data_IF_615088601202
#
_entry.id   IF_615088601202
#
_cell.length_a   1.000
_cell.length_b   1.000
_cell.length_c   1.000
_cell.angle_alpha   90.00
_cell.angle_beta   90.00
_cell.angle_gamma   90.00
#
_symmetry.space_group_name_H-M   'P 1'
#
loop_
_entity.id
_entity.type
_entity.pdbx_description
1 polymer ?
#
# COMPACT_ATOMS: atom_id res chain seq x y z
N UNK A 1 25.70 1.93 39.37
CA UNK A 1 25.06 1.62 40.68
C UNK A 1 24.01 1.47 40.39
N UNK A 2 23.20 0.52 41.64
CA UNK A 2 21.33 -0.13 41.76
C UNK A 2 21.19 1.31 42.82
N UNK A 3 19.75 1.74 42.31
CA UNK A 3 18.97 2.34 43.19
C UNK A 3 17.89 1.31 43.64
N UNK A 4 17.79 1.56 44.75
CA UNK A 4 16.02 0.39 45.19
C UNK A 4 14.95 2.11 45.15
N UNK A 5 13.96 1.10 44.79
CA UNK A 5 13.02 2.73 44.30
C UNK A 5 12.29 3.40 46.12
N UNK A 6 12.65 2.28 46.89
CA UNK A 6 12.53 2.43 48.52
C UNK A 6 13.16 3.56 49.08
N UNK A 7 13.98 3.57 48.11
CA UNK A 7 15.50 4.48 48.41
C UNK A 7 15.46 5.68 48.35
N UNK A 8 15.01 5.65 47.33
CA UNK A 8 14.48 6.99 46.39
C UNK A 8 13.22 8.08 46.40
N UNK A 9 12.23 7.51 47.46
CA UNK A 9 11.01 7.93 47.17
C UNK A 9 10.33 9.53 46.97
N UNK A 10 11.29 10.22 46.95
CA UNK A 10 11.15 11.75 46.46
C UNK A 10 12.03 11.94 44.66
N UNK A 11 12.61 10.62 44.02
CA UNK A 11 12.77 10.70 42.75
C UNK A 11 14.37 11.63 42.45
N UNK A 12 14.77 11.70 43.76
CA UNK A 12 16.20 12.77 43.46
C UNK A 12 17.35 12.15 43.17
N UNK A 13 17.35 10.65 43.55
CA UNK A 13 18.39 10.66 43.03
C UNK A 13 18.05 9.99 41.00
N UNK A 14 16.94 9.52 40.59
CA UNK A 14 16.66 9.46 39.07
C UNK A 14 16.64 10.69 38.65
N UNK A 15 16.11 11.65 39.29
CA UNK A 15 16.35 13.16 38.19
C UNK A 15 17.51 13.53 38.26
N UNK A 16 18.43 13.31 39.22
CA UNK A 16 20.30 13.67 39.05
C UNK A 16 20.87 12.27 37.75
N UNK A 17 20.64 11.54 37.99
CA UNK A 17 20.95 10.52 36.64
C UNK A 17 20.27 10.68 35.53
N UNK A 18 19.19 10.75 35.12
CA UNK A 18 18.11 11.89 34.06
C UNK A 18 19.01 12.33 33.73
N UNK A 19 19.34 13.59 34.50
CA UNK A 19 19.80 14.93 33.52
C UNK A 19 21.41 15.08 33.40
N UNK A 20 21.70 13.41 33.66
CA UNK A 20 23.25 13.33 32.96
C UNK A 20 23.21 12.08 32.25
N UNK A 21 22.45 11.64 31.70
CA UNK A 21 22.41 10.16 30.63
C UNK A 21 21.34 10.86 29.76
N UNK A 22 22.80 9.82 28.24
CA UNK A 22 22.01 10.55 27.55
C UNK A 22 21.58 9.48 26.69
N UNK A 23 21.22 7.79 27.21
CA UNK A 23 20.22 6.51 26.80
C UNK A 23 19.61 6.27 28.16
N UNK A 24 18.27 6.45 27.50
CA UNK A 24 17.50 5.52 29.02
C UNK A 24 16.56 4.42 28.52
N UNK A 25 16.74 2.98 29.40
CA UNK A 25 16.04 2.24 28.62
C UNK A 25 14.95 1.66 29.43
N UNK A 26 14.46 2.06 28.81
CA UNK A 26 12.40 1.25 29.36
C UNK A 26 12.57 -0.28 29.78
N UNK A 27 12.22 -0.43 30.48
CA UNK A 27 12.17 -2.14 30.87
C UNK A 27 11.04 -2.25 32.06
N UNK A 28 10.38 -1.02 32.65
CA UNK A 28 9.47 -1.14 33.67
C UNK A 28 8.31 -1.97 33.56
N UNK A 29 7.81 -1.93 32.53
CA UNK A 29 6.48 -3.02 31.92
C UNK A 29 6.71 -3.57 30.54
N UNK A 30 5.97 -4.58 30.79
CA UNK A 30 6.04 -5.36 29.42
C UNK A 30 4.70 -6.14 28.80
N UNK A 31 4.59 -6.85 28.23
CA UNK A 31 2.69 -7.04 27.71
C UNK A 31 1.71 -7.54 28.97
N UNK A 32 2.38 -7.77 30.17
CA UNK A 32 1.68 -7.74 31.40
C UNK A 32 1.29 -6.74 32.01
N UNK A 33 0.84 -5.62 31.40
CA UNK A 33 0.50 -4.31 31.84
C UNK A 33 -0.95 -4.82 31.76
N UNK A 34 -1.43 -3.85 33.63
CA UNK A 34 -2.99 -3.38 33.60
C UNK A 34 -3.15 -1.56 33.33
N UNK A 35 -3.93 -1.19 32.72
CA UNK A 35 -4.30 0.04 33.31
C UNK A 35 -5.80 0.28 33.95
N UNK A 36 -5.40 1.33 34.70
CA UNK A 36 -4.92 2.73 34.77
C UNK A 36 -3.35 1.95 35.78
N UNK A 37 -1.82 2.80 35.62
CA UNK A 37 -0.90 2.20 36.13
C UNK A 37 -0.93 2.29 37.08
N UNK A 38 -0.40 1.57 38.15
CA UNK A 38 0.20 1.62 39.75
C UNK A 38 0.56 3.10 40.17
N UNK A 39 0.62 3.36 41.07
CA UNK A 39 1.41 5.21 41.79
C UNK A 39 2.39 5.17 41.62
N UNK A 40 3.38 3.96 41.55
CA UNK A 40 4.58 4.03 41.74
C UNK A 40 5.09 4.13 40.49
N UNK A 41 4.79 3.10 39.48
CA UNK A 41 5.13 3.09 38.45
C UNK A 41 4.95 4.64 37.68
N UNK A 42 3.59 5.07 38.07
CA UNK A 42 3.27 6.54 37.66
C UNK A 42 4.13 7.62 38.20
N UNK A 43 4.67 7.46 38.91
CA UNK A 43 5.53 8.45 39.30
C UNK A 43 6.82 8.33 38.87
N UNK A 44 7.37 6.96 38.58
CA UNK A 44 8.60 6.99 37.77
C UNK A 44 8.45 7.67 36.24
N UNK A 45 7.45 6.95 36.01
CA UNK A 45 7.44 7.37 34.27
C UNK A 45 7.21 9.36 33.96
N UNK A 46 6.03 9.17 35.14
CA UNK A 46 6.07 10.80 35.41
C UNK A 46 7.57 11.93 35.79
N UNK A 47 8.10 11.77 36.48
CA UNK A 47 9.62 11.96 36.23
C UNK A 47 10.12 12.13 35.44
N UNK A 48 10.51 10.85 34.61
CA UNK A 48 11.59 10.70 33.89
C UNK A 48 10.79 11.18 32.56
N UNK A 49 9.51 11.21 32.38
CA UNK A 49 9.52 11.88 31.04
C UNK A 49 9.79 13.56 30.96
N UNK A 50 9.63 14.14 32.17
CA UNK A 50 10.60 15.50 32.40
C UNK A 50 11.82 16.15 31.70
N UNK A 51 12.28 14.48 31.28
CA UNK A 51 13.75 14.30 30.47
C UNK A 51 13.66 14.11 29.70
N UNK A 52 12.61 13.68 29.01
CA UNK A 52 12.57 12.98 27.05
C UNK A 52 12.93 13.72 26.14
N UNK A 53 13.42 14.81 26.44
CA UNK A 53 13.50 15.84 25.51
C UNK A 53 15.25 15.91 25.62
N UNK A 54 16.02 15.37 25.20
CA UNK A 54 17.39 15.75 25.31
C UNK A 54 18.29 13.75 25.62
N UNK A 55 17.59 12.93 25.91
CA UNK A 55 18.04 11.83 26.14
C UNK A 55 17.29 10.56 24.66
N UNK A 56 18.15 9.95 24.26
CA UNK A 56 17.69 8.76 23.32
C UNK A 56 16.96 7.42 24.04
N UNK A 57 15.75 7.19 23.94
CA UNK A 57 14.90 6.36 24.79
C UNK A 57 14.51 4.83 24.19
N UNK A 58 15.01 4.20 24.57
CA UNK A 58 14.37 2.48 24.14
C UNK A 58 13.68 1.52 24.74
N UNK A 59 12.51 1.58 24.82
CA UNK A 59 11.36 0.98 25.23
C UNK A 59 11.93 -0.87 24.88
N UNK A 60 12.28 -1.29 26.07
CA UNK A 60 12.67 -2.88 25.76
C UNK A 60 11.00 -4.10 26.13
N UNK A 61 10.84 -4.51 24.59
CA UNK A 61 9.49 -5.60 24.89
C UNK A 61 8.43 -4.31 24.18
N UNK A 62 7.93 -3.31 25.00
CA UNK A 62 7.24 -2.69 24.53
C UNK A 62 7.12 -1.14 25.91
N UNK A 63 6.63 0.02 24.77
CA UNK A 63 6.95 1.18 26.01
C UNK A 63 6.53 1.09 27.25
N UNK A 64 6.37 1.11 28.59
CA UNK A 64 5.78 1.12 29.52
C UNK A 64 4.46 1.95 29.65
N UNK A 65 3.67 1.68 30.14
CA UNK A 65 2.40 2.30 29.91
C UNK A 65 0.93 1.86 28.50
N UNK A 66 1.94 1.14 27.44
CA UNK A 66 1.07 0.45 26.51
C UNK A 66 0.44 -0.58 26.67
N UNK A 67 -0.85 -0.65 26.24
CA UNK A 67 -1.76 -2.15 26.43
C UNK A 67 -1.19 -2.85 24.54
N UNK A 68 -0.46 -3.81 25.17
CA UNK A 68 -0.12 -4.54 23.72
C UNK A 68 -0.98 -5.40 23.00
N UNK A 69 -2.10 -4.97 23.15
CA UNK A 69 -3.48 -5.76 22.29
C UNK A 69 -4.44 -4.84 21.89
N UNK A 70 -4.90 -3.65 22.77
CA UNK A 70 -5.67 -3.03 22.86
C UNK A 70 -5.39 -1.91 22.39
N UNK A 71 -3.98 -1.18 22.44
CA UNK A 71 -3.31 -0.33 21.70
C UNK A 71 -3.51 1.24 22.70
N UNK A 72 -4.38 0.50 23.65
CA UNK A 72 -4.58 1.78 24.81
C UNK A 72 -3.34 2.43 25.67
N UNK A 73 -3.24 3.33 25.58
CA UNK A 73 -2.37 4.21 26.29
C UNK A 73 -2.08 4.56 27.55
N UNK A 74 -1.72 4.78 28.71
CA UNK A 74 -1.54 5.11 29.99
C UNK A 74 -1.47 6.43 29.74
N UNK A 75 -2.04 7.88 30.27
CA UNK A 75 -1.73 9.14 30.33
C UNK A 75 0.03 9.73 30.64
N UNK A 76 0.74 9.07 31.75
CA UNK A 76 2.24 9.02 31.30
C UNK A 76 3.22 8.12 31.21
N UNK A 77 2.96 7.75 29.78
CA UNK A 77 3.68 6.42 28.57
C UNK A 77 4.57 7.95 28.33
N UNK A 78 5.72 7.38 28.13
CA UNK A 78 6.62 8.41 27.49
C UNK A 78 7.07 7.70 26.00
N UNK A 79 7.21 8.56 25.11
CA UNK A 79 7.93 8.44 23.57
C UNK A 79 9.35 7.56 23.76
N UNK A 80 9.25 6.38 23.26
CA UNK A 80 10.49 5.45 23.06
C UNK A 80 10.81 6.51 21.34
N UNK A 81 12.38 6.70 21.64
CA UNK A 81 13.14 6.61 19.95
C UNK A 81 12.78 5.58 18.95
N UNK A 82 13.25 4.17 20.09
CA UNK A 82 13.42 3.26 19.50
C UNK A 82 12.43 1.96 20.49
N UNK A 83 11.37 1.19 19.99
CA UNK A 83 11.24 0.08 20.74
C UNK A 83 11.63 -1.74 20.01
N UNK A 84 12.27 -1.87 21.31
CA UNK A 84 13.04 -3.61 21.01
C UNK A 84 12.03 -4.21 21.03
N UNK A 85 11.03 -4.62 20.12
CA UNK A 85 10.12 -6.26 20.40
C UNK A 85 11.06 -7.09 20.86
N UNK A 86 10.45 -7.89 21.85
CA UNK A 86 11.22 -9.49 21.59
C UNK A 86 10.38 -10.37 21.19
N UNK A 87 11.18 -11.38 20.25
CA UNK A 87 10.58 -12.18 19.04
C UNK A 87 9.81 -11.73 18.23
N UNK A 88 8.56 -11.05 18.54
CA UNK A 88 7.35 -10.44 17.90
C UNK A 88 7.42 -9.22 18.01
N UNK A 89 6.62 -7.95 16.80
CA UNK A 89 5.65 -6.77 17.47
C UNK A 89 4.71 -7.38 17.71
N UNK A 90 4.18 -6.27 18.69
CA UNK A 90 2.66 -6.72 19.27
C UNK A 90 1.72 -6.36 18.57
N UNK A 91 0.88 -6.46 18.48
CA UNK A 91 -0.48 -5.76 17.43
C UNK A 91 -1.18 -4.95 17.98
N UNK A 92 -1.00 -4.44 18.98
CA UNK A 92 -1.18 -3.14 19.24
C UNK A 92 -0.47 -1.81 19.43
N UNK A 93 0.63 -2.21 19.32
CA UNK A 93 1.94 -1.48 18.85
C UNK A 93 2.11 -0.78 17.41
N UNK A 94 1.49 -1.66 16.64
CA UNK A 94 1.04 -1.27 15.33
C UNK A 94 -0.70 -0.48 15.08
N UNK A 95 -1.40 -0.30 16.01
CA UNK A 95 -2.17 0.83 15.84
C UNK A 95 -2.29 2.23 17.03
N UNK A 96 -2.79 2.95 16.80
CA UNK A 96 -3.09 4.49 17.16
C UNK A 96 -4.06 3.81 18.68
N UNK A 97 -3.60 4.67 19.29
CA UNK A 97 -2.94 5.76 20.05
C UNK A 97 -1.22 5.43 20.18
N UNK A 98 -0.67 3.75 20.36
CA UNK A 98 -0.09 3.16 20.91
C UNK A 98 1.04 3.12 20.19
N UNK A 99 1.15 3.38 18.51
CA UNK A 99 2.14 3.90 17.60
C UNK A 99 3.12 4.98 17.93
N UNK A 100 2.02 6.27 18.05
CA UNK A 100 2.96 7.18 18.51
C UNK A 100 4.29 6.87 19.58
N UNK A 101 4.01 6.36 20.53
CA UNK A 101 4.98 6.06 21.37
C UNK A 101 5.76 4.81 21.21
N UNK A 102 6.16 4.49 20.20
CA UNK A 102 6.97 3.47 19.90
C UNK A 102 8.42 3.80 19.15
N UNK A 103 8.06 4.82 18.55
CA UNK A 103 9.41 4.98 17.94
C UNK A 103 9.61 4.10 16.38
N UNK A 104 10.68 3.95 16.33
CA UNK A 104 11.27 2.92 15.28
C UNK A 104 11.23 1.52 16.12
N UNK A 105 9.90 1.15 15.39
CA UNK A 105 10.00 -0.60 15.81
C UNK A 105 11.07 -1.64 15.23
N UNK A 106 11.75 -2.01 15.92
CA UNK A 106 13.17 -3.27 15.62
C UNK A 106 12.47 -4.51 16.29
N UNK A 107 12.14 -5.64 15.87
CA UNK A 107 12.29 -6.88 16.17
C UNK A 107 13.40 -7.45 16.56
N UNK A 108 13.80 -8.38 17.66
CA UNK A 108 14.83 -8.51 18.34
C UNK A 108 14.77 -10.42 18.34
N UNK A 109 15.26 -11.10 17.69
CA UNK A 109 15.13 -12.67 17.80
C UNK A 109 15.52 -13.07 18.75
N UNK A 110 14.79 -14.21 19.73
CA UNK A 110 15.23 -14.37 21.13
C UNK A 110 15.21 -15.84 21.03
N UNK A 111 15.15 -16.72 19.52
CA UNK A 111 15.21 -18.25 19.23
C UNK A 111 14.49 -18.85 19.90
N UNK A 112 13.27 -18.07 19.98
CA UNK A 112 11.36 -19.07 19.92
C UNK A 112 11.67 -19.93 18.41
N UNK A 113 12.16 -20.04 17.40
CA UNK A 113 11.76 -20.58 16.31
C UNK A 113 12.68 -21.41 16.48
N UNK A 114 13.78 -21.91 17.39
CA UNK A 114 14.01 -23.51 17.70
C UNK A 114 13.43 -23.73 18.84
N UNK A 115 12.61 -23.46 19.52
CA UNK A 115 11.77 -24.32 20.75
C UNK A 115 10.94 -24.33 20.33
N UNK A 116 9.86 -23.37 19.61
CA UNK A 116 8.54 -23.63 19.32
C UNK A 116 8.51 -23.82 17.65
N UNK A 117 7.80 -25.60 17.64
CA UNK A 117 7.52 -25.92 16.38
C UNK A 117 6.45 -25.08 15.48
N UNK A 118 6.29 -24.64 14.43
CA UNK A 118 5.55 -23.40 13.65
C UNK A 118 5.13 -22.47 14.56
N UNK A 119 5.91 -21.82 15.52
CA UNK A 119 5.91 -20.45 16.57
C UNK A 119 5.23 -19.33 15.54
N UNK A 120 5.51 -19.59 14.15
CA UNK A 120 4.62 -18.29 13.53
C UNK A 120 3.35 -18.80 12.60
N UNK A 121 2.69 -19.73 13.24
CA UNK A 121 1.71 -20.46 12.51
C UNK A 121 0.41 -19.28 13.04
N UNK A 122 -0.47 -18.30 12.48
CA UNK A 122 -1.28 -17.43 13.13
C UNK A 122 -0.76 -16.32 13.37
N UNK A 123 0.78 -16.01 12.88
CA UNK A 123 1.46 -14.75 12.91
C UNK A 123 0.57 -14.09 11.35
N UNK A 124 0.97 -12.70 11.75
CA UNK A 124 1.20 -11.69 10.95
C UNK A 124 2.61 -11.03 10.11
N UNK A 125 3.11 -10.85 8.80
CA UNK A 125 4.31 -10.69 8.67
C UNK A 125 4.48 -9.06 8.69
N UNK A 126 5.86 -8.57 9.20
CA UNK A 126 5.62 -6.74 8.61
C UNK A 126 6.47 -6.75 7.49
N UNK A 127 6.27 -5.69 6.10
CA UNK A 127 6.83 -5.86 4.99
C UNK A 127 7.97 -5.09 5.77
N UNK A 128 9.46 -6.00 5.49
CA UNK A 128 10.98 -5.80 5.88
C UNK A 128 11.72 -5.65 3.94
N UNK A 129 12.79 -4.76 4.36
CA UNK A 129 13.47 -4.68 3.30
C UNK A 129 14.08 -5.58 2.59
N UNK A 130 14.60 -6.66 3.76
CA UNK A 130 14.99 -7.99 3.56
C UNK A 130 14.31 -8.68 2.26
N UNK A 131 13.56 -8.72 2.87
CA UNK A 131 11.99 -9.88 2.42
C UNK A 131 12.04 -8.88 0.84
N UNK A 132 11.60 -7.97 0.87
CA UNK A 132 11.79 -6.92 -0.58
C UNK A 132 12.58 -7.11 -1.67
N UNK A 133 13.89 -7.21 -1.42
CA UNK A 133 15.02 -7.20 -1.95
C UNK A 133 15.16 -8.52 -2.31
N UNK A 134 14.63 -9.60 -1.56
CA UNK A 134 14.52 -10.94 -2.47
C UNK A 134 13.61 -11.23 -3.64
N UNK A 135 12.41 -10.47 -3.47
CA UNK A 135 11.38 -10.07 -4.55
C UNK A 135 12.04 -9.27 -6.07
N UNK A 136 12.64 -8.53 -5.92
CA UNK A 136 13.26 -7.86 -6.91
C UNK A 136 13.32 -8.40 -8.54
N UNK A 137 12.58 -8.27 -8.94
CA UNK A 137 12.79 -8.86 -10.43
C UNK A 137 14.54 -8.61 -11.20
N UNK A 138 14.98 -9.46 -11.60
CA UNK A 138 16.28 -10.00 -12.18
C UNK A 138 16.66 -8.82 -13.36
N UNK A 139 17.40 -8.35 -13.77
CA UNK A 139 18.29 -7.75 -14.71
C UNK A 139 18.64 -8.41 -15.75
N UNK A 140 18.84 -9.56 -16.38
CA UNK A 140 19.43 -10.23 -17.76
C UNK A 140 20.09 -9.09 -18.51
N UNK A 141 21.97 -9.41 -18.66
CA UNK A 141 22.31 -8.80 -19.27
C UNK A 141 21.98 -8.73 -21.26
N UNK A 142 21.22 -9.64 -21.34
CA UNK A 142 20.97 -10.20 -22.50
C UNK A 142 18.57 -9.97 -22.67
N UNK A 143 18.66 -8.56 -21.64
CA UNK A 143 17.27 -8.24 -21.38
C UNK A 143 17.15 -7.55 -22.60
N UNK A 144 15.70 -7.55 -23.33
CA UNK A 144 15.04 -6.31 -23.85
C UNK A 144 13.87 -6.20 -23.17
N UNK A 145 12.94 -4.55 -24.21
CA UNK A 145 11.82 -4.25 -23.54
C UNK A 145 11.04 -5.40 -23.12
N UNK A 146 10.62 -5.99 -24.11
CA UNK A 146 9.26 -6.91 -24.45
C UNK A 146 9.92 -7.99 -23.07
N UNK A 147 11.14 -8.75 -22.18
CA UNK A 147 11.49 -9.24 -21.03
C UNK A 147 11.01 -8.99 -19.93
N UNK A 148 10.49 -7.45 -19.43
CA UNK A 148 9.85 -6.94 -18.72
C UNK A 148 8.45 -6.80 -18.92
N UNK A 149 7.27 -7.07 -19.78
CA UNK A 149 6.22 -7.33 -20.12
C UNK A 149 5.64 -6.03 -20.26
N UNK A 150 4.40 -5.96 -20.35
CA UNK A 150 3.51 -4.38 -20.97
C UNK A 150 2.71 -4.37 -19.43
N UNK A 151 2.85 -3.07 -19.04
CA UNK A 151 2.14 -2.50 -18.18
C UNK A 151 0.88 -1.63 -18.99
N UNK A 152 -0.53 -2.13 -18.86
CA UNK A 152 -1.87 -1.18 -19.68
C UNK A 152 -1.99 -0.43 -18.21
N UNK A 153 -2.47 0.90 -18.20
CA UNK A 153 -3.17 1.92 -17.82
C UNK A 153 -4.23 2.96 -18.18
N UNK A 154 -5.22 2.09 -17.19
CA UNK A 154 -6.93 2.56 -18.17
C UNK A 154 -7.13 3.76 -16.81
N UNK A 155 -6.97 5.09 -17.09
CA UNK A 155 -6.93 5.78 -16.37
C UNK A 155 -6.94 7.00 -16.62
N UNK A 156 -8.02 8.47 -16.33
CA UNK A 156 -7.18 10.05 -16.48
C UNK A 156 -8.84 9.79 -17.22
N UNK A 157 -9.65 11.35 -17.22
CA UNK A 157 -10.04 12.29 -17.48
C UNK A 157 -10.52 13.20 -17.53
N UNK A 158 -11.28 14.46 -18.43
CA UNK A 158 -10.94 15.64 -18.34
C UNK A 158 -10.37 16.33 -17.11
N UNK A 159 -10.89 16.00 -16.22
CA UNK A 159 -10.72 16.94 -14.45
C UNK A 159 -9.45 16.08 -13.81
N UNK A 160 -9.35 15.35 -14.40
CA UNK A 160 -8.02 14.11 -13.45
C UNK A 160 -6.63 13.42 -14.70
N UNK A 161 -6.48 14.22 -15.09
CA UNK A 161 -5.21 14.44 -15.94
C UNK A 161 -4.13 14.19 -15.73
N UNK A 162 -3.70 14.54 -14.34
CA UNK A 162 -2.64 14.02 -13.72
C UNK A 162 -2.33 12.27 -12.86
N UNK A 163 -3.59 12.12 -13.08
CA UNK A 163 -3.58 10.63 -12.59
C UNK A 163 -2.81 9.37 -12.85
N UNK A 164 -3.49 9.70 -14.12
CA UNK A 164 -2.52 8.60 -15.04
C UNK A 164 -1.38 8.70 -15.59
N UNK A 165 -0.46 9.97 -15.29
CA UNK A 165 0.73 10.78 -15.33
C UNK A 165 1.54 10.05 -14.93
N UNK A 166 1.22 10.54 -13.16
CA UNK A 166 1.27 9.82 -12.26
C UNK A 166 1.49 8.11 -11.76
N UNK A 167 0.50 7.44 -11.89
CA UNK A 167 0.60 5.73 -12.45
C UNK A 167 1.40 5.52 -13.56
N UNK A 168 1.64 5.59 -14.67
CA UNK A 168 2.37 5.52 -15.70
C UNK A 168 3.78 5.82 -15.38
N UNK A 169 3.86 6.73 -14.92
CA UNK A 169 5.59 7.14 -14.29
C UNK A 169 5.85 5.80 -13.49
N UNK A 170 5.22 6.02 -12.50
CA UNK A 170 5.27 5.07 -11.25
C UNK A 170 5.99 3.67 -11.82
N UNK A 171 4.97 3.33 -12.99
CA UNK A 171 4.98 2.09 -13.70
C UNK A 171 6.31 1.97 -14.21
N UNK A 172 6.57 2.93 -15.27
CA UNK A 172 7.66 2.58 -15.90
C UNK A 172 8.92 2.72 -14.95
N UNK A 173 9.04 3.23 -13.90
CA UNK A 173 10.47 3.66 -12.62
C UNK A 173 10.05 2.58 -11.93
N UNK A 174 9.06 1.83 -11.75
CA UNK A 174 9.54 0.07 -11.06
C UNK A 174 9.78 -0.68 -11.95
N UNK A 175 10.28 -0.77 -13.59
CA UNK A 175 10.98 -1.31 -14.30
C UNK A 175 10.40 -1.94 -15.23
N UNK A 176 8.77 -1.56 -15.68
CA UNK A 176 7.92 -2.44 -16.81
C UNK A 176 9.09 -1.58 -18.16
N UNK A 177 8.71 -2.73 -18.68
CA UNK A 177 9.27 -2.75 -20.16
C UNK A 177 8.90 -2.01 -20.97
N UNK A 178 7.48 -1.62 -21.13
CA UNK A 178 6.22 -1.01 -21.77
C UNK A 178 5.30 -0.24 -20.88
N UNK A 179 4.96 0.84 -21.31
CA UNK A 179 4.11 1.60 -20.42
C UNK A 179 2.75 1.87 -21.51
N UNK A 180 1.71 1.19 -21.51
CA UNK A 180 0.67 1.64 -22.91
C UNK A 180 -0.80 2.35 -21.67
N UNK A 181 -0.70 4.15 -21.75
CA UNK A 181 -1.87 4.51 -20.77
C UNK A 181 -2.61 4.73 -21.99
N UNK A 182 -3.80 4.03 -21.55
CA UNK A 182 -5.12 4.07 -21.91
C UNK A 182 -6.05 5.09 -21.41
N UNK A 183 -6.42 6.01 -22.41
CA UNK A 183 -7.19 7.62 -21.82
C UNK A 183 -8.04 7.64 -22.88
N UNK A 184 -8.79 8.87 -22.21
CA UNK A 184 -9.75 9.63 -23.04
C UNK A 184 -9.18 10.21 -24.40
N UNK A 185 -9.55 10.33 -25.51
CA UNK A 185 -8.75 10.45 -26.93
C UNK A 185 -8.54 12.34 -26.88
N UNK A 186 -9.78 13.33 -26.10
CA UNK A 186 -9.78 14.41 -25.58
C UNK A 186 -8.48 14.91 -24.97
N UNK A 187 -8.30 14.37 -23.71
CA UNK A 187 -6.95 14.77 -22.86
C UNK A 187 -5.64 14.44 -23.39
N UNK A 188 -5.09 13.81 -24.69
CA UNK A 188 -4.38 13.49 -24.95
C UNK A 188 -3.07 14.30 -25.12
N UNK A 189 -3.79 15.26 -26.06
CA UNK A 189 -2.86 16.58 -26.59
C UNK A 189 -2.38 17.09 -25.40
N UNK A 190 -2.95 17.19 -23.95
CA UNK A 190 -2.64 18.15 -22.88
C UNK A 190 -1.88 17.68 -22.43
N UNK A 191 -1.13 16.04 -22.32
CA UNK A 191 -0.50 15.50 -21.62
C UNK A 191 0.47 14.65 -22.31
N UNK A 192 0.64 14.66 -23.80
CA UNK A 192 1.54 13.86 -24.36
C UNK A 192 3.08 14.03 -24.54
N UNK A 193 2.74 15.53 -24.18
CA UNK A 193 4.12 16.40 -24.36
C UNK A 193 4.88 15.97 -22.89
N UNK A 194 4.42 15.59 -21.80
CA UNK A 194 4.72 15.88 -19.88
C UNK A 194 5.41 14.28 -20.12
N UNK A 195 5.22 13.05 -21.15
CA UNK A 195 6.05 12.14 -20.13
C UNK A 195 5.95 11.23 -22.20
N UNK A 196 7.25 11.40 -22.55
CA UNK A 196 7.19 11.00 -23.97
C UNK A 196 7.44 9.43 -24.07
N UNK A 197 8.03 9.17 -23.23
CA UNK A 197 8.04 7.37 -22.96
C UNK A 197 7.25 6.30 -23.05
N UNK A 198 5.95 7.15 -22.56
CA UNK A 198 4.06 6.33 -22.47
C UNK A 198 3.86 5.80 -24.17
N UNK A 199 3.84 4.96 -23.96
CA UNK A 199 2.50 4.74 -25.86
C UNK A 199 0.83 4.97 -24.71
N UNK A 200 0.31 5.51 -26.35
CA UNK A 200 -1.01 5.93 -26.25
C UNK A 200 -2.16 4.71 -26.48
N UNK A 201 -3.17 4.35 -25.78
CA UNK A 201 -4.25 3.79 -26.29
C UNK A 201 -5.31 5.26 -26.11
N UNK A 202 -5.58 5.63 -27.32
CA UNK A 202 -7.13 6.15 -27.26
C UNK A 202 -8.35 5.64 -27.18
N UNK A 203 -9.26 6.47 -26.18
CA UNK A 203 -10.15 5.50 -26.10
C UNK A 203 -11.54 6.13 -26.27
N UNK A 204 -12.60 6.25 -26.97
CA UNK A 204 -13.76 6.68 -27.54
C UNK A 204 -13.98 7.37 -25.65
N UNK A 205 -15.03 8.62 -25.82
CA UNK A 205 -14.89 9.25 -24.83
C UNK A 205 -16.13 10.50 -25.00
N UNK A 206 -17.02 10.51 -23.45
CA UNK A 206 -18.27 11.18 -23.80
C UNK A 206 -17.68 12.49 -22.67
N UNK A 207 -18.58 13.58 -23.03
CA UNK A 207 -17.89 14.83 -21.91
C UNK A 207 -16.56 14.76 -21.24
N UNK A 208 -15.53 14.41 -21.75
CA UNK A 208 -13.88 14.06 -21.43
C UNK A 208 -13.74 12.53 -20.47
N UNK A 209 -14.57 11.85 -20.45
CA UNK A 209 -14.68 10.47 -19.77
C UNK A 209 -14.64 9.55 -20.69
N UNK A 210 -14.42 8.26 -19.74
CA UNK A 210 -14.53 7.14 -21.04
C UNK A 210 -15.63 6.36 -21.08
N UNK A 211 -16.25 6.34 -22.18
CA UNK A 211 -17.30 6.24 -22.83
C UNK A 211 -17.51 4.94 -22.29
N UNK A 212 -18.54 4.58 -22.44
CA UNK A 212 -19.12 2.75 -22.73
C UNK A 212 -18.60 1.71 -23.56
N UNK A 213 -18.19 2.71 -25.02
CA UNK A 213 -17.69 2.09 -25.93
C UNK A 213 -16.41 1.97 -26.09
N UNK A 214 -15.53 2.26 -25.26
CA UNK A 214 -14.26 2.01 -25.07
C UNK A 214 -13.90 0.69 -24.78
N UNK A 215 -14.57 -0.47 -24.24
CA UNK A 215 -14.76 -1.67 -23.45
C UNK A 215 -14.04 -2.36 -25.13
N UNK A 216 -14.69 -2.02 -26.28
CA UNK A 216 -14.20 -2.80 -27.51
C UNK A 216 -12.83 -2.51 -27.78
N UNK A 217 -12.18 -1.07 -27.73
CA UNK A 217 -10.89 -0.74 -28.30
C UNK A 217 -9.90 -1.15 -26.93
N UNK A 218 -10.31 -1.41 -25.84
CA UNK A 218 -9.90 -1.96 -24.88
C UNK A 218 -9.57 -3.47 -24.67
N UNK A 219 -10.42 -4.33 -25.30
CA UNK A 219 -10.65 -5.14 -25.93
C UNK A 219 -9.71 -6.26 -26.77
N UNK A 220 -9.69 -5.20 -27.92
CA UNK A 220 -8.67 -5.63 -28.94
C UNK A 220 -7.09 -5.30 -28.41
N UNK A 221 -6.77 -4.70 -27.40
CA UNK A 221 -5.87 -4.30 -27.04
C UNK A 221 -4.60 -5.21 -25.69
N UNK A 222 -5.73 -6.06 -25.13
CA UNK A 222 -5.99 -6.61 -24.23
C UNK A 222 -4.53 -7.95 -24.25
N UNK A 223 -4.51 -8.67 -25.00
CA UNK A 223 -3.41 -9.70 -25.23
C UNK A 223 -2.34 -8.92 -25.32
N UNK A 224 -1.74 -7.46 -25.67
CA UNK A 224 -0.34 -7.34 -25.35
C UNK A 224 -0.56 -6.70 -24.08
N UNK A 225 -1.02 -6.96 -23.55
CA UNK A 225 -0.54 -6.61 -21.44
C UNK A 225 -0.37 -7.84 -20.68
N UNK A 226 0.74 -7.50 -20.26
CA UNK A 226 0.76 -8.66 -19.19
C UNK A 226 0.31 -8.18 -17.83
N UNK A 227 0.08 -6.96 -17.70
CA UNK A 227 -0.49 -6.04 -15.90
C UNK A 227 -1.64 -5.17 -16.41
N UNK A 228 -2.42 -4.65 -15.80
CA UNK A 228 -3.53 -3.91 -16.06
C UNK A 228 -4.14 -2.79 -14.88
N UNK A 229 -4.08 -1.60 -15.05
CA UNK A 229 -4.08 -0.89 -13.87
C UNK A 229 -6.02 -0.20 -14.41
N UNK A 230 -6.90 -0.50 -13.52
CA UNK A 230 -7.64 0.64 -13.94
C UNK A 230 -7.93 1.31 -12.69
N UNK A 231 -8.66 3.08 -12.70
CA UNK A 231 -9.32 3.74 -11.59
C UNK A 231 -8.81 4.53 -11.66
N UNK A 232 -7.44 5.46 -11.74
CA UNK A 232 -7.12 6.77 -11.36
C UNK A 232 -7.46 7.40 -12.20
N UNK A 233 -8.09 8.41 -11.38
CA UNK A 233 -9.03 9.56 -12.11
C UNK A 233 -9.76 9.25 -13.20
N UNK A 234 -10.55 8.09 -13.35
CA UNK A 234 -11.30 7.83 -14.44
C UNK A 234 -12.71 8.91 -14.30
N UNK A 235 -13.55 9.29 -13.01
CA UNK A 235 -14.53 9.82 -12.75
C UNK A 235 -15.39 8.92 -12.43
N UNK A 236 -16.75 8.86 -12.04
CA UNK A 236 -17.92 8.10 -11.95
C UNK A 236 -18.99 8.14 -12.06
N UNK A 237 -18.66 8.46 -13.44
CA UNK A 237 -20.20 9.08 -14.67
C UNK A 237 -20.94 7.85 -14.77
N UNK A 238 -21.93 8.16 -15.57
CA UNK A 238 -22.39 6.50 -15.56
C UNK A 238 -22.14 6.13 -17.05
N UNK A 239 -22.13 6.90 -18.11
CA UNK A 239 -20.78 6.15 -19.12
C UNK A 239 -19.30 5.54 -18.47
N UNK A 240 -19.06 6.05 -17.85
CA UNK A 240 -17.65 5.37 -16.78
C UNK A 240 -17.80 4.04 -16.35
N UNK A 241 -18.88 4.12 -15.44
CA UNK A 241 -19.61 2.98 -14.49
C UNK A 241 -20.22 1.76 -15.66
N UNK A 242 -20.39 2.38 -16.44
CA UNK A 242 -21.26 1.11 -17.84
C UNK A 242 -19.95 0.48 -18.46
N UNK A 243 -19.08 1.27 -18.65
CA UNK A 243 -17.51 1.04 -19.38
C UNK A 243 -16.98 -0.06 -18.53
N UNK A 244 -16.73 0.30 -17.19
CA UNK A 244 -16.57 -0.65 -16.34
C UNK A 244 -17.43 -2.16 -16.28
N UNK A 245 -18.95 -1.99 -16.12
CA UNK A 245 -19.56 -2.91 -16.13
C UNK A 245 -19.27 -4.09 -17.08
N UNK A 246 -19.26 -3.36 -18.49
CA UNK A 246 -19.25 -4.28 -19.46
C UNK A 246 -17.87 -4.70 -19.95
N UNK A 247 -17.13 -4.17 -18.90
CA UNK A 247 -15.28 -4.26 -19.15
C UNK A 247 -15.26 -5.83 -17.92
N UNK A 248 -16.02 -6.01 -16.92
CA UNK A 248 -15.62 -6.94 -16.18
C UNK A 248 -16.59 -8.27 -15.88
N UNK A 249 -17.86 -7.78 -16.90
CA UNK A 249 -18.99 -8.60 -17.35
C UNK A 249 -18.82 -9.71 -18.64
N UNK A 250 -17.14 -9.60 -19.15
CA UNK A 250 -16.79 -9.98 -20.46
C UNK A 250 -17.23 -11.46 -20.26
N UNK A 251 -17.69 -12.79 -19.37
CA UNK A 251 -17.89 -13.57 -19.40
C UNK A 251 -19.25 -13.97 -19.78
N UNK A 252 -19.38 -14.19 -21.37
CA UNK A 252 -20.68 -14.62 -22.11
C UNK A 252 -20.84 -14.40 -23.53
N UNK A 253 -20.06 -13.20 -24.17
CA UNK A 253 -20.58 -13.06 -25.55
C UNK A 253 -19.60 -14.10 -26.17
N UNK A 254 -19.91 -15.22 -27.04
CA UNK A 254 -19.70 -15.63 -28.32
C UNK A 254 -20.24 -14.34 -29.53
N UNK A 255 -19.07 -13.84 -29.94
CA UNK A 255 -19.42 -12.88 -30.76
C UNK A 255 -20.11 -12.59 -31.57
N UNK A 256 -21.58 -11.94 -31.61
CA UNK A 256 -22.06 -11.54 -32.96
C UNK A 256 -21.90 -10.36 -33.60
N UNK A 257 -21.46 -10.13 -34.32
CA UNK A 257 -21.19 -8.99 -35.23
C UNK A 257 -22.59 -8.06 -35.47
N UNK A 258 -22.64 -7.52 -34.33
CA UNK A 258 -23.77 -6.72 -35.19
C UNK A 258 -23.17 -5.89 -36.51
N UNK A 259 -23.49 -6.28 -37.29
CA UNK A 259 -23.42 -5.51 -38.72
C UNK A 259 -24.35 -3.72 -38.61
N UNK A 260 -23.51 -2.73 -38.40
CA UNK A 260 -24.33 -1.66 -38.57
C UNK A 260 -23.60 -0.59 -40.18
N UNK A 261 -24.41 -0.42 -40.77
CA UNK A 261 -24.42 -0.16 -42.14
C UNK A 261 -24.21 -0.35 -43.36
N UNK A 262 -24.36 0.11 -44.23
CA UNK A 262 -24.24 -0.59 -46.07
C UNK A 262 -22.94 -0.04 -46.38
N UNK A 263 -22.03 -1.46 -46.07
CA UNK A 263 -20.50 -1.76 -46.38
C UNK A 263 -20.51 -2.83 -46.64
N UNK A 264 -20.16 -3.65 -48.61
CA UNK A 264 -19.74 -4.91 -48.80
C UNK A 264 -18.54 -5.66 -47.78
N UNK A 265 -18.94 -6.16 -46.63
CA UNK A 265 -17.50 -6.82 -45.89
C UNK A 265 -16.79 -8.01 -46.93
N UNK A 266 -15.16 -7.42 -47.39
CA UNK A 266 -14.52 -8.08 -47.59
C UNK A 266 -14.63 -9.63 -46.57
N UNK A 267 -14.14 -10.66 -47.47
CA UNK A 267 -14.26 -12.43 -46.68
C UNK A 267 -12.57 -12.24 -46.05
N UNK A 268 -12.43 -11.85 -44.59
CA UNK A 268 -11.48 -12.59 -44.31
C UNK A 268 -11.17 -11.74 -43.15
N UNK A 269 -11.85 -11.11 -41.82
CA UNK A 269 -11.69 -10.91 -40.69
C UNK A 269 -10.96 -11.95 -39.98
N UNK A 270 -9.61 -12.32 -39.36
CA UNK A 270 -9.16 -13.42 -38.17
C UNK A 270 -9.84 -13.15 -36.95
N UNK A 271 -10.60 -14.24 -36.66
CA UNK A 271 -11.57 -14.03 -35.61
C UNK A 271 -10.53 -14.01 -34.38
N UNK A 272 -9.87 -12.71 -34.01
CA UNK A 272 -9.16 -12.78 -33.05
C UNK A 272 -9.70 -13.56 -31.70
N UNK A 273 -9.22 -14.51 -31.10
CA UNK A 273 -9.69 -15.10 -29.88
C UNK A 273 -9.43 -14.65 -28.67
N UNK A 274 -9.89 -13.70 -28.21
CA UNK A 274 -10.10 -13.01 -27.23
C UNK A 274 -9.87 -13.87 -25.83
N UNK A 275 -8.48 -13.27 -25.15
CA UNK A 275 -7.75 -14.29 -24.65
C UNK A 275 -9.04 -14.07 -23.22
N UNK A 276 -9.37 -15.33 -22.50
CA UNK A 276 -10.76 -15.95 -21.73
C UNK A 276 -10.13 -15.26 -20.56
N UNK A 277 -8.80 -15.00 -20.24
CA UNK A 277 -8.60 -14.26 -19.01
C UNK A 277 -8.08 -13.45 -19.03
N UNK A 278 -8.33 -12.18 -17.74
CA UNK A 278 -7.98 -11.45 -17.64
C UNK A 278 -6.58 -11.02 -17.28
N UNK A 279 -5.05 -10.22 -17.95
CA UNK A 279 -4.00 -10.41 -17.32
C UNK A 279 -4.54 -9.92 -15.95
N UNK A 280 -2.80 -9.77 -14.87
CA UNK A 280 -3.07 -9.39 -13.24
C UNK A 280 -3.10 -7.86 -13.18
N UNK A 281 -5.03 -7.89 -12.45
CA UNK A 281 -5.24 -6.74 -12.32
C UNK A 281 -4.95 -5.77 -10.59
N UNK A 282 -4.90 -4.75 -11.22
CA UNK A 282 -5.15 -3.75 -10.12
C UNK A 282 -5.98 -2.79 -10.05
N UNK A 283 -7.31 -2.58 -8.92
CA UNK A 283 -8.13 -1.59 -9.04
C UNK A 283 -7.90 -0.24 -8.09
N UNK A 284 -7.84 0.69 -8.20
CA UNK A 284 -8.08 1.79 -7.31
C UNK A 284 -8.97 2.93 -7.75
N UNK A 285 -8.89 3.60 -7.06
CA UNK A 285 -9.19 5.25 -6.64
C UNK A 285 -11.18 5.04 -7.75
N UNK A 286 -11.33 5.58 -8.50
CA UNK A 286 -12.81 5.88 -8.79
C UNK A 286 -13.08 4.43 -9.22
N UNK A 287 -12.43 3.16 -9.99
CA UNK A 287 -12.94 2.02 -10.56
C UNK A 287 -13.33 1.16 -8.83
N UNK A 288 -12.76 1.18 -7.82
CA UNK A 288 -13.41 0.87 -6.21
C UNK A 288 -14.40 1.70 -5.93
N UNK A 289 -14.63 3.10 -5.84
CA UNK A 289 -15.93 3.35 -6.13
C UNK A 289 -16.91 3.11 -6.99
N UNK A 290 -16.59 2.41 -8.28
CA UNK A 290 -17.84 2.32 -9.11
C UNK A 290 -18.15 0.73 -9.04
N UNK A 291 -17.17 0.21 -8.27
CA UNK A 291 -17.28 -1.17 -7.68
C UNK A 291 -18.08 -1.43 -6.72
N UNK A 292 -18.34 -0.61 -5.84
CA UNK A 292 -19.12 -0.14 -4.28
C UNK A 292 -20.84 -0.25 -5.01
N UNK A 293 -20.97 0.13 -6.23
CA UNK A 293 -22.24 0.09 -6.33
C UNK A 293 -22.84 -0.93 -7.01
N UNK A 294 -22.14 -1.76 -7.13
CA UNK A 294 -22.03 -2.99 -8.20
C UNK A 294 -22.43 -4.66 -6.84
N UNK A 295 -23.34 -4.76 -7.04
CA UNK A 295 -23.48 -6.43 -5.86
C UNK A 295 -22.76 -7.27 -6.22
N UNK A 296 -21.90 -7.97 -5.17
CA UNK A 296 -21.40 -8.99 -5.43
C UNK A 296 -20.13 -9.24 -6.99
N UNK A 297 -19.90 -7.70 -7.13
CA UNK A 297 -18.46 -7.64 -7.70
C UNK A 297 -17.35 -8.64 -7.44
N UNK A 298 -17.04 -8.71 -6.63
CA UNK A 298 -16.39 -9.50 -6.61
C UNK A 298 -16.51 -11.23 -7.18
N UNK A 299 -17.22 -11.37 -7.28
CA UNK A 299 -17.36 -12.80 -8.45
C UNK A 299 -17.36 -12.35 -9.65
N UNK A 300 -17.33 -10.95 -9.71
CA UNK A 300 -16.89 -10.96 -11.48
C UNK A 300 -15.55 -10.55 -12.02
N UNK A 301 -14.74 -10.85 -10.67
CA UNK A 301 -13.25 -10.46 -10.93
C UNK A 301 -12.62 -11.53 -11.06
N UNK A 302 -11.55 -12.37 -11.55
CA UNK A 302 -10.52 -13.02 -11.55
C UNK A 302 -9.87 -12.90 -9.94
N UNK A 303 -9.94 -14.62 -9.02
CA UNK A 303 -9.12 -14.33 -8.39
C UNK A 303 -8.10 -13.73 -8.17
N UNK A 304 -7.53 -13.05 -6.91
CA UNK A 304 -5.94 -12.36 -6.97
C UNK A 304 -5.76 -11.18 -7.28
N UNK A 305 -7.08 -9.92 -8.03
CA UNK A 305 -6.82 -9.08 -8.29
C UNK A 305 -6.45 -8.00 -7.13
N UNK A 306 -5.56 -6.78 -7.41
CA UNK A 306 -5.04 -6.47 -6.17
C UNK A 306 -6.23 -4.96 -5.99
N UNK A 307 -6.58 -4.93 -4.74
CA UNK A 307 -7.34 -3.60 -4.73
C UNK A 307 -7.16 -2.97 -3.78
N UNK A 308 -6.58 -1.98 -3.95
CA UNK A 308 -5.95 -0.33 -2.98
C UNK A 308 -6.99 0.44 -2.69
N UNK A 309 -7.75 0.30 -1.61
CA UNK A 309 -8.86 1.22 -1.03
C UNK A 309 -8.33 1.63 0.18
N UNK A 310 -8.26 3.16 0.38
CA UNK A 310 -8.33 4.09 1.25
C UNK A 310 -9.06 3.90 2.41
N UNK A 311 -9.27 4.08 3.31
CA UNK A 311 -10.61 4.17 4.41
C UNK A 311 -12.01 4.40 3.72
N UNK A 312 -12.19 5.41 3.05
CA UNK A 312 -12.91 5.98 3.10
C UNK A 312 -13.59 5.02 1.42
N UNK A 313 -12.82 4.37 0.55
CA UNK A 313 -13.17 3.58 -0.77
C UNK A 313 -13.30 2.18 0.16
N UNK A 314 -13.10 2.03 1.40
CA UNK A 314 -13.44 0.65 2.18
C UNK A 314 -14.69 0.53 2.52
N UNK A 315 -14.78 1.72 2.84
CA UNK A 315 -16.05 2.18 3.62
C UNK A 315 -17.09 2.11 2.76
N UNK A 316 -17.13 2.80 0.99
CA UNK A 316 -17.63 2.60 0.18
C UNK A 316 -18.16 1.05 0.33
N UNK A 317 -17.06 0.19 -0.48
CA UNK A 317 -16.74 -1.16 -0.77
C UNK A 317 -17.86 -1.87 0.56
N UNK A 318 -17.60 -1.61 1.18
CA UNK A 318 -18.45 -2.61 2.78
C UNK A 318 -19.23 -2.18 3.32
N UNK A 319 -20.01 -0.74 3.28
CA UNK A 319 -21.16 -0.27 3.85
C UNK A 319 -20.65 -0.02 5.30
N UNK A 320 -19.75 -0.64 5.84
CA UNK A 320 -19.30 0.31 6.96
C UNK A 320 -19.16 1.51 7.21
N UNK A 321 -19.31 2.49 8.24
CA UNK A 321 -18.40 3.51 8.68
C UNK A 321 -16.95 3.74 8.47
N UNK A 322 -16.06 5.21 7.98
CA UNK A 322 -14.76 4.80 7.70
C UNK A 322 -14.20 5.13 9.57
N UNK A 323 -15.19 4.80 10.66
CA UNK A 323 -14.67 4.90 11.92
C UNK A 323 -14.79 2.99 12.15
N UNK A 324 -15.25 2.82 12.08
CA UNK A 324 -15.93 1.16 11.80
C UNK A 324 -14.56 0.58 11.04
N UNK A 325 -14.11 0.93 9.79
CA UNK A 325 -13.01 0.59 9.09
C UNK A 325 -11.62 1.30 9.84
N UNK A 326 -11.74 1.83 10.23
CA UNK A 326 -10.34 2.60 11.01
C UNK A 326 -10.06 1.89 12.10
N UNK A 327 -11.39 1.37 13.51
CA UNK A 327 -10.66 0.57 14.32
C UNK A 327 -10.42 -0.93 14.27
N UNK A 328 -10.50 -1.61 13.02
CA UNK A 328 -10.46 -2.59 13.03
C UNK A 328 -10.03 -3.03 12.08
N UNK A 329 -9.10 -2.75 11.09
CA UNK A 329 -7.93 -1.98 9.90
C UNK A 329 -7.95 -3.15 9.77
N UNK A 330 -6.78 -4.20 10.90
CA UNK A 330 -6.66 -5.67 10.39
C UNK A 330 -7.37 -7.08 9.79
N UNK A 331 -8.60 -6.83 10.90
CA UNK A 331 -9.39 -7.63 11.33
C UNK A 331 -10.48 -7.74 9.45
N UNK A 332 -10.50 -5.97 9.48
CA UNK A 332 -11.34 -6.10 8.06
C UNK A 332 -10.84 -6.55 6.96
N UNK A 333 -9.02 -5.78 6.66
CA UNK A 333 -8.55 -6.26 5.47
C UNK A 333 -8.50 -7.62 5.31
N UNK A 334 -8.17 -8.33 6.09
CA UNK A 334 -8.17 -9.98 6.79
C UNK A 334 -9.77 -10.55 5.88
N UNK A 335 -10.79 -10.03 6.71
CA UNK A 335 -12.22 -10.63 6.50
C UNK A 335 -12.70 -10.54 4.75
N UNK A 336 -11.82 -9.31 4.13
CA UNK A 336 -12.52 -8.82 2.71
C UNK A 336 -11.75 -9.47 2.02
N UNK A 337 -10.63 -9.16 2.15
CA UNK A 337 -9.66 -10.76 1.39
C UNK A 337 -10.06 -11.94 1.17
N UNK A 338 -10.29 -12.42 2.33
CA UNK A 338 -11.03 -13.95 1.79
C UNK A 338 -12.07 -13.85 1.56
N UNK A 339 -12.90 -13.43 1.76
CA UNK A 339 -14.57 -12.99 1.38
C UNK A 339 -14.45 -12.84 -0.06
N UNK A 340 -13.87 -12.12 -0.51
CA UNK A 340 -13.92 -11.42 -1.67
C UNK A 340 -13.07 -12.03 -2.90
N UNK A 341 -11.99 -12.87 -2.09
CA UNK A 341 -11.01 -13.82 -2.80
C UNK A 341 -9.84 -12.70 -3.84
N UNK A 342 -9.80 -11.62 -3.14
CA UNK A 342 -9.07 -10.59 -3.22
C UNK A 342 -7.55 -9.98 -2.26
N UNK A 343 -6.73 -9.44 -3.20
CA UNK A 343 -5.61 -9.12 -1.80
C UNK A 343 -5.91 -7.71 -1.68
N UNK A 344 -6.22 -7.35 -0.42
CA UNK A 344 -6.66 -6.12 -0.20
C UNK A 344 -6.02 -5.17 0.35
N UNK A 345 -4.85 -3.93 -0.16
CA UNK A 345 -4.14 -3.40 0.77
C UNK A 345 -5.41 -2.07 0.92
N UNK A 346 -5.14 -2.58 2.06
CA UNK A 346 -6.03 -0.99 3.32
C UNK A 346 -5.03 0.15 3.24
N UNK A 347 -4.95 1.13 2.80
CA UNK A 347 -4.12 2.58 2.28
C UNK A 347 -4.15 3.09 3.99
N UNK A 348 -3.17 4.05 4.43
CA UNK A 348 -2.91 4.88 5.71
C UNK A 348 -1.87 4.60 6.05
N UNK A 349 -1.80 5.28 7.47
CA UNK A 349 -0.70 5.29 7.90
C UNK A 349 -1.01 3.56 8.70
N UNK A 350 0.07 2.81 8.94
CA UNK A 350 0.71 1.64 8.93
C UNK A 350 -0.35 0.71 8.07
N UNK A 351 0.14 0.72 6.21
CA UNK A 351 -0.66 -0.16 5.47
C UNK A 351 -0.54 -1.58 5.45
N UNK A 352 -2.01 -2.13 5.47
CA UNK A 352 -2.01 -2.90 5.56
C UNK A 352 -2.16 -3.88 4.29
N UNK A 353 -1.44 -5.20 3.74
CA UNK A 353 -1.59 -6.01 2.49
C UNK A 353 -2.07 -7.01 3.08
N UNK A 354 -3.75 -7.65 2.71
CA UNK A 354 -4.54 -8.84 2.82
C UNK A 354 -4.22 -9.55 1.75
N UNK A 355 -4.40 -11.01 2.01
CA UNK A 355 -4.60 -12.25 1.02
C UNK A 355 -5.56 -13.01 1.46
N UNK A 356 -5.94 -13.46 0.04
CA UNK A 356 -7.55 -14.60 0.44
C UNK A 356 -7.20 -15.43 1.12
N UNK A 357 -5.51 -15.94 1.33
CA UNK A 357 -5.44 -17.13 2.79
C UNK A 357 -5.52 -17.08 4.13
N UNK A 358 -5.78 -15.69 4.20
CA UNK A 358 -5.83 -15.38 5.92
C UNK A 358 -4.21 -14.44 6.69
N UNK A 359 -3.45 -14.23 5.37
CA UNK A 359 -2.25 -13.88 6.16
C UNK A 359 -2.37 -12.50 5.77
N UNK A 360 -1.48 -11.35 6.18
CA UNK A 360 -1.84 -10.33 6.39
C UNK A 360 0.06 -9.86 6.60
N UNK A 361 0.14 -8.59 5.64
CA UNK A 361 1.68 -7.86 5.76
C UNK A 361 1.13 -6.72 6.19
N UNK A 362 2.42 -5.99 7.08
CA UNK A 362 1.96 -5.10 7.49
C UNK A 362 3.55 -3.65 7.42
N UNK A 363 3.08 -2.61 6.49
CA UNK A 363 4.08 -1.53 6.48
C UNK A 363 3.78 -1.01 7.99
N UNK A 364 5.52 -0.65 8.28
CA UNK A 364 5.63 0.29 9.74
C UNK A 364 5.79 1.02 9.69
N UNK A 365 5.48 2.05 8.10
CA UNK A 365 5.42 3.09 7.63
C UNK A 365 4.14 3.88 8.06
N UNK A 366 4.85 5.33 8.59
CA UNK A 366 3.64 6.11 8.81
C UNK A 366 3.86 7.32 8.63
N UNK A 367 4.22 7.85 7.25
CA UNK A 367 4.35 8.99 6.79
C UNK A 367 3.76 10.05 6.62
N UNK A 368 3.84 11.11 6.71
CA UNK A 368 2.65 11.94 6.56
C UNK A 368 2.85 12.43 5.25
N UNK A 369 4.21 12.71 4.67
CA UNK A 369 4.49 13.08 3.37
C UNK A 369 3.59 12.19 2.17
N UNK A 370 3.11 11.56 2.57
CA UNK A 370 1.99 10.76 1.67
C UNK A 370 0.53 10.74 1.77
N UNK A 371 0.45 12.05 2.46
CA UNK A 371 -0.96 12.01 2.56
C UNK A 371 -1.43 13.48 1.72
N UNK A 372 -1.23 12.70 0.71
CA UNK A 372 -1.83 13.79 -0.27
C UNK A 372 -2.47 13.23 -1.71
N UNK A 373 -3.41 13.72 -2.21
CA UNK A 373 -3.91 13.49 -3.77
C UNK A 373 -2.71 13.11 -4.09
N UNK A 374 -3.06 12.01 -5.50
CA UNK A 374 -2.11 11.60 -6.65
C UNK A 374 -0.62 9.92 -5.85
N UNK A 375 -0.51 10.27 -4.71
CA UNK A 375 0.25 9.19 -3.59
C UNK A 375 -0.20 7.75 -3.90
N UNK A 376 -1.76 7.64 -4.04
CA UNK A 376 -2.39 6.40 -4.05
C UNK A 376 -2.12 6.04 -5.80
N UNK A 377 -2.12 6.75 -6.79
CA UNK A 377 -1.94 7.00 -7.94
C UNK A 377 -0.19 6.14 -7.86
N UNK A 378 0.57 6.39 -7.47
CA UNK A 378 2.43 6.00 -7.89
C UNK A 378 2.08 4.76 -7.38
N UNK A 379 1.40 4.54 -5.87
CA UNK A 379 1.49 2.99 -5.30
C UNK A 379 0.73 2.00 -6.28
N UNK A 380 -0.36 2.71 -6.70
CA UNK A 380 -1.22 1.83 -8.02
C UNK A 380 -0.24 1.38 -9.20
N UNK A 381 0.60 1.97 -9.86
CA UNK A 381 1.50 2.42 -10.76
C UNK A 381 2.29 1.44 -10.49
N UNK A 382 3.48 1.33 -9.75
CA UNK A 382 4.25 0.83 -9.21
C UNK A 382 3.93 -0.87 -9.36
N UNK A 383 2.67 -1.02 -8.77
CA UNK A 383 2.51 -2.19 -8.44
C UNK A 383 2.15 -2.90 -9.59
N UNK A 384 1.28 -2.13 -10.28
CA UNK A 384 1.33 -2.53 -12.10
C UNK A 384 2.49 -2.67 -12.30
N UNK A 385 3.69 -2.05 -12.34
CA UNK A 385 4.66 -2.38 -13.13
C UNK A 385 5.38 -3.68 -12.44
N UNK A 386 5.28 -3.87 -11.36
CA UNK A 386 6.23 -5.39 -10.85
C UNK A 386 5.49 -6.61 -11.66
N UNK A 387 3.88 -5.98 -11.56
CA UNK A 387 3.35 -7.25 -12.21
C UNK A 387 3.67 -7.23 -13.64
N UNK A 388 3.76 -6.46 -14.09
CA UNK A 388 4.20 -6.89 -15.86
C UNK A 388 5.48 -7.62 -16.19
N UNK A 389 6.24 -7.09 -15.06
CA UNK A 389 7.63 -7.95 -14.54
C UNK A 389 7.56 -8.93 -14.46
N UNK A 390 6.36 -9.98 -13.78
CA UNK A 390 5.96 -11.70 -13.95
C UNK A 390 6.36 -11.44 -12.33
N UNK A 391 6.19 -10.54 -11.63
CA UNK A 391 5.72 -10.73 -10.00
C UNK A 391 4.36 -11.60 -9.80
N UNK A 392 4.35 -12.39 -8.55
CA UNK A 392 2.99 -12.40 -8.32
C UNK A 392 2.54 -11.16 -7.56
N UNK A 393 0.77 -11.72 -7.45
CA UNK A 393 0.41 -10.26 -7.31
C UNK A 393 0.21 -9.82 -5.63
N UNK A 394 0.65 -10.91 -4.78
CA UNK A 394 0.79 -10.53 -3.25
C UNK A 394 2.24 -9.92 -3.53
N UNK A 395 3.41 -10.63 -3.94
CA UNK A 395 4.75 -9.73 -4.26
C UNK A 395 5.04 -9.06 -4.60
N UNK A 396 4.03 -8.58 -5.50
CA UNK A 396 3.81 -7.40 -6.28
C UNK A 396 3.48 -6.36 -5.16
N UNK A 397 2.78 -6.64 -4.67
CA UNK A 397 1.55 -5.85 -3.51
C UNK A 397 2.60 -5.20 -2.54
N UNK A 398 3.29 -6.27 -1.91
CA UNK A 398 4.30 -5.80 -0.61
C UNK A 398 5.18 -4.87 -0.93
N UNK A 399 6.14 -5.27 -2.09
CA UNK A 399 6.99 -5.05 -3.40
C UNK A 399 6.20 -3.17 -3.29
N UNK A 400 5.28 -2.97 -4.09
CA UNK A 400 4.63 -1.53 -4.36
C UNK A 400 4.25 -0.71 -2.87
N UNK A 401 3.98 -1.45 -1.76
CA UNK A 401 3.65 -1.15 -0.37
C UNK A 401 5.03 -0.30 0.00
N UNK A 402 6.27 -1.03 0.35
CA UNK A 402 7.13 -0.94 0.71
C UNK A 402 8.39 -0.04 0.11
N UNK A 403 8.11 0.13 -1.20
CA UNK A 403 8.96 1.24 -2.26
C UNK A 403 8.19 2.49 -2.29
N UNK A 404 6.57 2.73 -2.35
CA UNK A 404 5.75 3.66 -2.02
C UNK A 404 6.35 4.39 -0.45
N UNK A 405 6.29 3.75 0.13
CA UNK A 405 6.67 3.86 1.60
C UNK A 405 7.77 4.56 1.63
N UNK A 406 9.20 3.94 1.47
CA UNK A 406 10.62 4.26 1.38
C UNK A 406 10.54 5.46 -0.21
N UNK A 407 9.82 6.00 -0.63
CA UNK A 407 9.59 7.58 -1.04
C UNK A 407 9.32 8.18 -0.76
N UNK A 408 8.49 8.11 0.36
CA UNK A 408 7.79 9.06 1.17
C UNK A 408 8.87 9.45 2.09
N UNK A 409 9.61 8.31 2.74
CA UNK A 409 10.90 9.18 3.68
C UNK A 409 11.59 9.77 3.25
N UNK A 410 12.37 8.75 1.87
CA UNK A 410 13.62 9.67 1.80
C UNK A 410 13.05 11.94 0.46
N UNK A 411 12.00 11.63 0.23
CA UNK A 411 11.39 12.69 0.33
C UNK A 411 11.72 13.51 1.02
N UNK A 412 11.09 13.05 2.50
CA UNK A 412 10.99 14.46 3.55
C UNK A 412 12.27 14.18 4.43
N UNK A 413 13.65 13.85 3.72
CA UNK A 413 14.37 13.73 4.86
C UNK A 413 14.95 14.78 5.13
N UNK A 414 15.04 16.14 3.99
CA UNK A 414 15.87 17.37 4.30
C UNK A 414 14.39 18.52 4.14
N UNK A 415 13.05 18.33 3.68
CA UNK A 415 11.76 19.18 3.75
C UNK A 415 11.25 19.02 4.24
N UNK A 416 10.29 19.85 4.76
CA UNK A 416 8.99 19.81 6.01
C UNK A 416 7.54 18.19 4.83
N UNK A 417 7.58 17.41 5.53
CA UNK A 417 6.65 16.52 5.21
C UNK A 417 5.24 17.61 4.35
N UNK A 418 4.97 18.73 4.65
CA UNK A 418 3.53 18.94 4.35
C UNK A 418 4.10 19.53 2.86
N UNK A 419 5.22 20.18 2.34
CA UNK A 419 5.48 20.69 1.14
C UNK A 419 5.00 19.36 0.23
N UNK A 420 5.66 18.40 0.27
CA UNK A 420 6.18 17.07 -0.53
C UNK A 420 4.42 16.93 -1.44
N UNK A 421 4.72 17.08 -2.72
CA UNK A 421 3.98 16.51 -3.86
C UNK A 421 4.19 15.31 -4.70
N UNK A 422 3.56 14.72 -4.80
CA UNK A 422 3.59 13.31 -5.89
C UNK A 422 4.55 13.11 -6.52
N UNK A 423 4.90 14.57 -7.69
CA UNK A 423 5.84 14.35 -8.20
C UNK A 423 7.36 14.37 -7.45
N UNK A 424 7.57 14.54 -6.81
CA UNK A 424 9.11 14.58 -5.46
C UNK A 424 9.15 13.06 -5.21
N UNK A 425 8.01 12.55 -4.69
CA UNK A 425 7.77 10.85 -4.62
C UNK A 425 8.42 10.33 -5.56
N UNK A 426 8.08 10.38 -6.80
CA UNK A 426 8.01 9.43 -8.15
C UNK A 426 9.22 9.74 -8.78
N UNK A 427 10.44 10.81 -8.26
CA UNK A 427 11.53 11.07 -8.47
C UNK A 427 12.68 10.21 -7.68
N UNK A 428 11.92 9.98 -6.34
CA UNK A 428 12.21 8.96 -5.30
C UNK A 428 12.68 7.57 -5.87
N UNK A 429 11.60 6.87 -6.36
CA UNK A 429 11.82 5.52 -6.90
C UNK A 429 12.93 4.84 -7.07
N UNK A 430 13.79 5.29 -8.24
CA UNK A 430 15.06 4.83 -8.47
C UNK A 430 15.76 4.38 -7.01
N UNK A 431 16.24 5.53 -6.47
CA UNK A 431 16.94 5.31 -5.23
C UNK A 431 16.46 3.94 -3.95
N UNK A 432 14.99 4.25 -4.15
CA UNK A 432 14.53 3.29 -3.14
C UNK A 432 14.65 1.82 -3.46
N UNK A 433 14.69 1.82 -5.38
CA UNK A 433 14.95 0.59 -5.61
C UNK A 433 16.24 0.06 -5.53
N UNK A 434 17.11 0.99 -5.79
CA UNK A 434 18.60 0.86 -5.54
C UNK A 434 19.07 0.33 -4.28
N UNK A 435 18.29 1.02 -2.87
CA UNK A 435 18.57 0.15 -1.51
C UNK A 435 18.25 -1.28 -1.79
N UNK A 436 17.37 -1.37 -2.25
CA UNK A 436 17.14 -2.66 -1.95
C UNK A 436 17.96 -3.45 -3.18
N UNK A 437 18.42 -3.38 -4.04
CA UNK A 437 19.48 -3.97 -5.04
C UNK A 437 20.69 -3.73 -4.49
N UNK A 438 21.29 -3.16 -3.06
CA UNK A 438 22.61 -3.60 -2.72
C UNK A 438 22.10 -4.21 -1.07
N UNK A 439 20.48 -4.51 -0.44
CA UNK A 439 20.52 -5.47 0.20
C UNK A 439 20.28 -7.10 -0.57
N UNK A 440 20.01 -7.19 -1.82
CA UNK A 440 20.41 -7.91 -2.49
C UNK A 440 21.62 -8.91 -2.52
N UNK A 441 22.01 -8.28 -3.05
CA UNK A 441 23.59 -8.38 -3.65
C UNK A 441 24.81 -8.56 -1.94
#
# INVERSE_FOLDING_TARGET
TIVLAEEDQRYATLKKLCGKTQLLLDGILGTGIHLPLDDSIRGVLKTVGKFEKGIVILAVDCPSGIDCISSAVGPETIHADYTLCMAAVKTGLLSFPAYEYCGNLVNIPIGLEKAIPDWTSGLHELITPADMAAFLPKRPLDAHKGTFGTAMIIAGSINYTGAVLLAAEAAYRSGAGLVRAAIPGMIHTAIAGQFPEVTWLLLPHEAGVIAESAVDVVNKNLEKATALLIGPGLGTEETTAHFMRRFLNRQGRKGSAGVIGFVPSDPEEPKSKVKKDLPPLVLDADALRILADYPEWWKTLPENCILTPHPGEMSSLTGLTIKEVQDRRLDLAILFAKEWKQIVILKGALTIVASPDGHAYISTCANPSLARAGSGDLLAGLITGFLAQGLKPLDAARLGVWVHASCGDLASEDVDPAAILPSDLVTQIPTALGILRVLAD
#
